data_IF_946716722622
#
_entry.id   IF_946716722622
#
_cell.length_a   1.000
_cell.length_b   1.000
_cell.length_c   1.000
_cell.angle_alpha   90.00
_cell.angle_beta   90.00
_cell.angle_gamma   90.00
#
_symmetry.space_group_name_H-M   'P 1'
#
loop_
_entity.id
_entity.type
_entity.pdbx_description
1 polymer ?
#
# COMPACT_ATOMS: atom_id res chain seq x y z
N UNK A 1 36.78 -8.35 13.11
CA UNK A 1 35.09 -8.23 13.33
C UNK A 1 35.25 -6.85 12.56
N UNK A 2 34.67 -6.57 11.50
CA UNK A 2 33.76 -5.34 10.47
C UNK A 2 32.87 -5.72 10.55
N UNK A 3 32.16 -4.49 10.56
CA UNK A 3 30.91 -3.86 10.64
C UNK A 3 30.06 -4.60 9.49
N UNK A 4 30.82 -5.01 8.13
CA UNK A 4 30.29 -5.17 6.90
C UNK A 4 29.77 -7.07 7.58
N UNK A 5 30.11 -7.43 8.29
CA UNK A 5 29.72 -8.83 8.69
C UNK A 5 28.96 -9.21 9.99
N UNK A 6 29.05 -7.71 10.27
CA UNK A 6 27.57 -7.83 11.26
C UNK A 6 26.16 -7.51 10.80
N UNK A 7 25.89 -6.76 9.35
CA UNK A 7 25.01 -6.77 8.85
C UNK A 7 24.37 -8.22 7.73
N UNK A 8 25.22 -8.85 7.41
CA UNK A 8 25.03 -10.25 6.48
C UNK A 8 24.43 -11.35 8.09
N UNK A 9 24.36 -11.35 9.27
CA UNK A 9 24.23 -11.65 10.03
C UNK A 9 22.69 -11.50 10.57
N UNK A 10 22.49 -10.22 10.55
CA UNK A 10 21.61 -9.80 11.27
C UNK A 10 19.53 -9.60 10.31
N UNK A 11 19.94 -9.37 9.20
CA UNK A 11 19.18 -8.95 7.77
C UNK A 11 19.81 -10.25 7.29
N UNK A 12 19.32 -12.10 7.51
CA UNK A 12 18.60 -12.66 6.86
C UNK A 12 18.80 -12.77 5.37
N UNK A 13 19.23 -12.75 4.61
CA UNK A 13 19.52 -13.40 3.08
C UNK A 13 18.21 -12.58 2.34
N UNK A 14 17.97 -11.68 2.02
CA UNK A 14 17.29 -10.90 0.66
C UNK A 14 17.50 -11.53 -0.01
N UNK A 15 17.14 -12.98 0.01
CA UNK A 15 16.88 -13.68 -1.31
C UNK A 15 16.68 -12.53 -2.29
N UNK A 16 17.15 -12.81 -3.44
CA UNK A 16 16.58 -12.02 -4.40
C UNK A 16 15.88 -13.14 -5.25
N UNK A 17 14.43 -12.97 -4.74
CA UNK A 17 12.83 -13.17 -5.40
C UNK A 17 13.21 -12.52 -6.77
N UNK A 18 13.41 -12.94 -7.39
CA UNK A 18 13.28 -12.26 -8.78
C UNK A 18 11.63 -12.70 -9.40
N UNK A 19 10.93 -11.39 -8.75
CA UNK A 19 9.47 -11.76 -8.84
C UNK A 19 9.14 -11.14 -10.15
N UNK A 20 8.61 -11.91 -11.24
CA UNK A 20 8.41 -11.55 -12.44
C UNK A 20 7.05 -10.96 -12.67
N UNK A 21 7.66 -9.61 -12.36
CA UNK A 21 6.65 -8.46 -12.44
C UNK A 21 6.24 -7.91 -13.67
N UNK A 22 5.25 -8.81 -13.47
CA UNK A 22 4.25 -8.71 -14.49
C UNK A 22 3.53 -6.89 -14.44
N UNK A 23 3.41 -5.75 -15.54
CA UNK A 23 2.72 -4.53 -14.75
C UNK A 23 1.23 -4.82 -14.32
N UNK A 24 1.14 -4.14 -12.89
CA UNK A 24 -0.35 -5.00 -12.15
C UNK A 24 -1.08 -4.33 -12.92
N UNK A 25 -2.42 -5.35 -13.17
CA UNK A 25 -3.83 -4.44 -13.57
C UNK A 25 -4.56 -3.57 -13.40
N UNK A 26 -5.33 -3.06 -13.57
CA UNK A 26 -6.40 -2.08 -13.35
C UNK A 26 -7.12 -2.64 -12.02
N UNK A 27 -7.82 -3.90 -12.41
CA UNK A 27 -7.89 -5.04 -11.26
C UNK A 27 -7.53 -5.00 -10.09
N UNK A 28 -5.90 -5.22 -10.16
CA UNK A 28 -4.74 -5.23 -9.33
C UNK A 28 -5.09 -3.99 -8.04
N UNK A 29 -4.87 -2.46 -9.73
CA UNK A 29 -4.79 -1.60 -8.48
C UNK A 29 -5.67 -1.39 -8.19
N UNK A 30 -7.16 -1.43 -8.26
CA UNK A 30 -8.10 -1.56 -7.54
C UNK A 30 -8.54 -2.52 -6.21
N UNK A 31 -7.72 -3.44 -6.24
CA UNK A 31 -8.21 -3.84 -4.87
C UNK A 31 -7.22 -3.78 -4.03
N UNK A 32 -5.96 -3.37 -4.61
CA UNK A 32 -4.81 -2.80 -3.35
C UNK A 32 -5.31 -1.67 -2.98
N UNK A 33 -6.05 -0.56 -3.95
CA UNK A 33 -6.76 0.71 -3.34
C UNK A 33 -7.95 0.55 -2.56
N UNK A 34 -8.59 -0.49 -2.27
CA UNK A 34 -9.58 -1.02 -1.49
C UNK A 34 -8.98 -1.35 -0.16
N UNK A 35 -7.90 -2.65 -0.46
CA UNK A 35 -6.82 -2.64 0.80
C UNK A 35 -6.42 -1.93 1.70
N UNK A 36 -5.59 -0.91 1.14
CA UNK A 36 -5.22 0.18 1.55
C UNK A 36 -6.26 1.30 2.30
N UNK A 37 -7.33 1.16 1.84
CA UNK A 37 -8.40 1.89 2.23
C UNK A 37 -8.90 1.49 3.89
N UNK A 38 -8.80 0.34 3.66
CA UNK A 38 -9.43 -0.72 4.93
C UNK A 38 -8.41 -0.48 6.07
N UNK A 39 -6.81 -0.94 5.69
CA UNK A 39 -6.05 -0.36 6.49
C UNK A 39 -5.56 1.21 6.88
N UNK A 40 -6.16 1.98 6.36
CA UNK A 40 -5.93 3.70 6.69
C UNK A 40 -7.51 3.66 8.07
N UNK A 41 -8.14 2.46 7.64
CA UNK A 41 -9.43 2.87 8.63
C UNK A 41 -9.37 2.24 10.29
N UNK A 42 -8.80 1.05 9.59
CA UNK A 42 -8.14 0.14 11.00
C UNK A 42 -7.11 0.46 11.64
N UNK A 43 -6.31 1.56 10.96
CA UNK A 43 -5.17 2.35 11.76
C UNK A 43 -5.70 3.86 12.42
N UNK A 44 -6.76 4.62 11.90
CA UNK A 44 -7.32 5.73 12.46
C UNK A 44 -7.74 4.66 13.53
N UNK A 45 -9.11 3.39 13.94
CA UNK A 45 -9.11 2.67 15.24
C UNK A 45 -8.72 2.62 15.95
N UNK A 46 -7.29 2.21 15.78
CA UNK A 46 -6.53 2.19 16.30
C UNK A 46 -5.41 3.00 17.43
N UNK A 47 -5.34 4.22 16.39
CA UNK A 47 -4.32 5.26 16.67
C UNK A 47 -5.42 6.30 18.12
N UNK A 48 -4.46 6.62 19.03
CA UNK A 48 -4.86 7.65 20.17
C UNK A 48 -4.07 8.95 20.12
N UNK A 49 -2.96 8.88 19.36
CA UNK A 49 -2.33 10.37 19.62
C UNK A 49 -2.45 10.85 18.49
N UNK A 50 -2.85 12.22 18.90
CA UNK A 50 -3.83 13.68 17.94
C UNK A 50 -2.94 14.09 16.37
N UNK A 51 -1.87 13.83 16.44
CA UNK A 51 -0.90 13.94 15.17
C UNK A 51 -1.00 12.98 14.70
N UNK A 52 -0.90 11.38 14.68
CA UNK A 52 -1.48 10.29 14.10
C UNK A 52 -2.99 10.39 13.59
N UNK A 53 -3.88 10.95 14.59
CA UNK A 53 -5.12 10.62 14.22
C UNK A 53 -5.50 11.83 12.59
N UNK A 54 -4.92 12.72 13.05
CA UNK A 54 -4.66 13.79 11.50
C UNK A 54 -4.40 13.08 10.59
N UNK A 55 -2.74 12.50 10.57
CA UNK A 55 -2.25 11.31 9.67
C UNK A 55 -3.27 9.93 9.47
N UNK A 56 -3.97 9.39 10.19
CA UNK A 56 -4.95 8.36 9.78
C UNK A 56 -6.32 9.23 8.50
N UNK A 57 -6.72 10.33 9.25
CA UNK A 57 -7.97 11.19 8.68
C UNK A 57 -7.41 11.41 6.76
N UNK A 58 -6.12 12.11 7.09
CA UNK A 58 -5.59 12.29 5.56
C UNK A 58 -5.34 10.91 4.32
N UNK A 59 -4.75 9.73 5.25
CA UNK A 59 -4.74 8.65 4.55
C UNK A 59 -5.70 8.05 4.21
N UNK A 60 -6.83 7.98 5.04
CA UNK A 60 -8.60 7.49 4.71
C UNK A 60 -8.64 8.08 3.30
N UNK A 61 -8.56 9.97 3.39
CA UNK A 61 -9.38 10.62 2.03
C UNK A 61 -7.99 10.55 0.94
N UNK A 62 -7.08 9.93 0.98
CA UNK A 62 -5.61 9.87 0.04
C UNK A 62 -6.88 8.54 -0.80
N UNK A 63 -6.73 7.84 0.35
CA UNK A 63 -6.92 5.92 -0.35
C UNK A 63 -8.21 6.46 -0.92
N UNK A 64 -9.58 6.56 -0.05
CA UNK A 64 -10.73 6.80 -0.61
C UNK A 64 -10.87 7.27 -2.34
N UNK A 65 -10.06 8.72 -2.57
CA UNK A 65 -9.96 9.36 -3.77
C UNK A 65 -9.20 8.40 -4.88
N UNK A 66 -8.27 7.94 -4.69
CA UNK A 66 -7.73 6.79 -5.35
C UNK A 66 -8.57 5.66 -6.04
N UNK A 67 -9.16 5.09 -4.78
CA UNK A 67 -10.39 3.99 -5.08
C UNK A 67 -11.57 4.24 -6.28
N UNK A 68 -11.86 5.52 -5.52
CA UNK A 68 -12.91 6.05 -6.51
C UNK A 68 -13.03 6.43 -7.85
N UNK A 69 -11.10 7.20 -8.30
CA UNK A 69 -10.88 7.14 -9.59
C UNK A 69 -10.59 6.27 -10.04
N UNK A 70 -9.91 4.36 -9.89
CA UNK A 70 -9.87 3.52 -10.10
C UNK A 70 -11.13 2.78 -10.74
N UNK A 71 -12.26 2.93 -9.50
CA UNK A 71 -13.71 2.52 -10.01
C UNK A 71 -14.09 3.08 -11.23
N UNK A 72 -13.85 4.47 -11.59
CA UNK A 72 -14.62 5.03 -13.09
C UNK A 72 -13.69 5.17 -13.61
N UNK A 73 -12.24 4.74 -14.04
CA UNK A 73 -11.57 4.28 -14.77
C UNK A 73 -12.09 2.65 -15.42
N UNK A 74 -12.22 2.36 -14.96
CA UNK A 74 -12.74 0.23 -14.71
C UNK A 74 -14.15 0.57 -15.63
N UNK A 75 -15.02 0.84 -14.94
CA UNK A 75 -16.33 1.56 -15.70
C UNK A 75 -16.44 2.38 -17.07
N UNK A 76 -15.14 3.02 -17.41
CA UNK A 76 -14.31 3.53 -18.67
C UNK A 76 -13.95 2.98 -19.56
N UNK A 77 -13.29 1.65 -18.97
CA UNK A 77 -12.66 1.18 -19.88
C UNK A 77 -13.53 -0.24 -20.73
N UNK A 78 -14.37 -0.63 -20.11
CA UNK A 78 -15.45 -1.13 -20.45
C UNK A 78 -16.46 -0.69 -21.80
N UNK A 79 -16.30 0.69 -21.76
CA UNK A 79 -17.16 1.53 -22.91
C UNK A 79 -15.59 1.64 -24.17
N UNK A 80 -14.87 1.21 -24.14
CA UNK A 80 -13.81 1.79 -25.07
C UNK A 80 -13.67 -0.01 -26.18
#
# INVERSE_FOLDING_TARGET
MDFADLGRRLLGDCSEEESTVTPPTLADALEEARQELLQAQRYYNQVTDDDLIEHAIYWIKASEKRYTYLLRKARNEDDQ
#
